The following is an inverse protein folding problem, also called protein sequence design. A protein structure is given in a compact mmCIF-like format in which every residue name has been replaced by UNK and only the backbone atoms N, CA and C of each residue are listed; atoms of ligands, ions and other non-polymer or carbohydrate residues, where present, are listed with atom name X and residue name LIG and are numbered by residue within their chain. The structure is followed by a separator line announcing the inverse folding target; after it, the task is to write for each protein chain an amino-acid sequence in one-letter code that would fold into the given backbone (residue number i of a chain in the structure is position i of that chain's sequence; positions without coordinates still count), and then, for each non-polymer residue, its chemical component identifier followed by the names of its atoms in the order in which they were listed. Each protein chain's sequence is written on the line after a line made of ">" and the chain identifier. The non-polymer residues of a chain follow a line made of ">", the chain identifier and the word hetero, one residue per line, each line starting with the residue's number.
data_IF_316141514519
#
_entry.id   IF_316141514519
#
_cell.length_a   1.000
_cell.length_b   1.000
_cell.length_c   1.000
_cell.angle_alpha   90.00
_cell.angle_beta   90.00
_cell.angle_gamma   90.00
#
_symmetry.space_group_name_H-M   'P 1'
#
loop_
_entity.id
_entity.type
_entity.pdbx_description
1 polymer ?
#
# COMPACT_ATOMS: atom_id res chain seq x y z
N UNK A 1 -4.88 30.25 -0.16
CA UNK A 1 -5.48 29.22 -0.80
C UNK A 1 -5.22 27.96 -0.88
N UNK A 2 -5.72 27.05 -0.04
CA UNK A 2 -5.43 25.22 -0.20
C UNK A 2 -4.84 24.87 -1.64
N UNK A 3 -3.79 24.38 -2.20
CA UNK A 3 -4.22 23.28 -3.32
C UNK A 3 -4.80 22.73 -3.45
N UNK A 4 -5.90 22.31 -4.39
CA UNK A 4 -6.58 20.83 -4.50
C UNK A 4 -5.69 20.23 -4.51
N UNK A 5 -6.21 19.45 -3.46
CA UNK A 5 -5.61 18.09 -3.10
C UNK A 5 -6.04 16.86 -4.78
N UNK A 6 -5.17 16.51 -5.38
CA UNK A 6 -5.13 15.39 -6.55
C UNK A 6 -4.25 14.39 -5.52
N UNK A 7 -4.66 13.11 -5.37
CA UNK A 7 -4.22 11.99 -4.67
C UNK A 7 -3.53 11.67 -5.80
N UNK A 8 -2.23 10.74 -5.55
CA UNK A 8 -1.66 10.63 -6.59
C UNK A 8 -1.40 9.28 -6.51
N UNK A 9 -1.29 8.22 -7.52
CA UNK A 9 -0.63 6.84 -7.52
C UNK A 9 0.52 6.43 -7.87
N UNK A 10 1.00 5.34 -7.34
CA UNK A 10 2.44 4.78 -7.89
C UNK A 10 2.20 4.26 -8.71
N UNK A 11 2.13 3.63 -10.17
CA UNK A 11 2.29 3.24 -11.65
C UNK A 11 3.71 1.73 -11.37
N UNK A 12 3.27 0.65 -10.59
CA UNK A 12 4.57 0.23 -10.20
C UNK A 12 5.17 -0.39 -11.73
N UNK A 13 4.15 -0.86 -12.26
CA UNK A 13 4.45 -1.41 -13.88
C UNK A 13 5.32 -0.40 -14.70
N UNK A 14 5.07 0.84 -14.88
CA UNK A 14 5.50 2.02 -14.98
C UNK A 14 6.90 1.99 -14.78
N UNK A 15 7.11 2.33 -13.14
CA UNK A 15 8.33 2.17 -12.82
C UNK A 15 9.38 1.06 -13.05
N UNK A 16 8.75 -0.48 -12.97
CA UNK A 16 9.53 -1.02 -13.42
C UNK A 16 10.38 -1.16 -14.85
N UNK A 17 9.27 -0.94 -15.50
CA UNK A 17 9.51 -0.57 -17.09
C UNK A 17 10.81 -0.03 -17.79
N UNK A 18 10.81 1.17 -16.53
CA UNK A 18 11.73 2.01 -16.65
C UNK A 18 13.31 1.32 -16.64
N UNK A 19 13.43 0.05 -15.72
CA UNK A 19 14.93 -0.31 -14.97
C UNK A 19 15.33 -1.01 -16.02
N UNK A 20 16.82 -1.19 -16.11
CA UNK A 20 17.22 -1.96 -16.58
C UNK A 20 17.49 -3.71 -16.18
N UNK A 21 17.41 -4.85 -17.12
CA UNK A 21 17.37 -5.72 -16.94
C UNK A 21 18.07 -6.74 -15.77
N UNK A 22 18.63 -6.12 -15.20
CA UNK A 22 19.56 -6.78 -14.04
C UNK A 22 18.96 -6.01 -12.71
N UNK A 23 18.82 -4.77 -12.85
CA UNK A 23 18.06 -4.42 -11.82
C UNK A 23 16.36 -4.68 -11.73
N UNK A 24 15.67 -5.05 -12.25
CA UNK A 24 14.46 -6.11 -12.92
C UNK A 24 14.93 -7.43 -12.16
N UNK A 25 15.47 -7.91 -12.52
CA UNK A 25 15.73 -9.25 -12.09
C UNK A 25 16.21 -9.38 -10.54
N UNK A 26 16.74 -8.17 -9.98
CA UNK A 26 17.30 -8.25 -8.62
C UNK A 26 16.38 -7.76 -7.43
N UNK A 27 15.41 -6.79 -7.91
CA UNK A 27 13.76 -6.86 -7.25
C UNK A 27 13.35 -7.77 -7.61
N UNK A 28 12.69 -8.91 -8.69
CA UNK A 28 12.23 -9.40 -8.95
C UNK A 28 12.59 -11.28 -7.97
N UNK A 29 14.08 -11.34 -8.02
CA UNK A 29 14.21 -12.49 -7.15
C UNK A 29 13.81 -11.81 -5.79
N UNK A 30 14.24 -10.96 -5.12
CA UNK A 30 13.59 -10.47 -3.83
C UNK A 30 11.87 -10.43 -3.46
N UNK A 31 11.22 -9.70 -4.77
CA UNK A 31 9.68 -10.02 -4.38
C UNK A 31 9.23 -11.47 -4.43
N UNK A 32 10.05 -12.19 -4.96
CA UNK A 32 9.45 -13.81 -4.95
C UNK A 32 10.31 -14.39 -3.45
N UNK A 33 11.19 -14.55 -3.17
CA UNK A 33 11.37 -14.55 -1.77
C UNK A 33 10.70 -14.30 -1.14
N UNK A 34 10.18 -12.86 -0.40
CA UNK A 34 9.15 -11.89 -0.05
C UNK A 34 7.68 -12.89 -0.11
N UNK A 35 7.42 -13.31 -1.15
CA UNK A 35 6.27 -13.99 -1.36
C UNK A 35 6.22 -15.30 -0.63
N UNK A 36 7.61 -16.13 -1.24
CA UNK A 36 7.36 -17.36 -0.30
C UNK A 36 7.62 -17.17 1.04
N UNK A 37 8.22 -16.06 2.07
CA UNK A 37 8.34 -16.05 3.58
C UNK A 37 6.74 -15.53 4.07
N UNK A 38 5.98 -15.07 2.91
CA UNK A 38 4.13 -14.48 3.38
C UNK A 38 3.53 -15.99 3.65
N UNK A 39 3.93 -16.80 2.35
CA UNK A 39 3.42 -18.13 2.50
C UNK A 39 3.65 -19.19 4.00
N UNK A 40 4.96 -19.34 4.02
CA UNK A 40 5.39 -20.02 5.19
C UNK A 40 5.24 -19.35 6.39
N UNK A 41 4.94 -18.13 6.54
CA UNK A 41 4.08 -17.31 7.93
C UNK A 41 3.19 -17.87 7.71
N UNK A 42 2.00 -18.17 6.86
CA UNK A 42 0.28 -18.30 6.40
C UNK A 42 0.37 -19.83 6.91
N UNK A 43 1.56 -20.34 6.38
CA UNK A 43 1.09 -22.13 6.79
C UNK A 43 1.45 -22.38 8.61
N UNK A 44 2.51 -21.51 8.92
CA UNK A 44 2.68 -21.57 10.28
C UNK A 44 1.74 -21.32 11.32
N UNK A 45 1.12 -20.09 10.96
CA UNK A 45 -0.07 -19.69 11.53
C UNK A 45 -1.03 -20.58 11.96
N UNK A 46 -1.70 -21.42 10.98
CA UNK A 46 -2.56 -22.08 10.77
C UNK A 46 -2.39 -23.77 11.06
N UNK A 47 -1.52 -24.37 10.94
CA UNK A 47 -0.92 -25.47 10.88
C UNK A 47 0.27 -25.50 12.49
N UNK A 48 -0.23 -26.91 12.87
CA UNK A 48 0.70 -27.32 13.93
C UNK A 48 1.88 -27.65 13.44
N UNK A 49 2.78 -26.74 13.46
CA UNK A 49 4.25 -27.43 13.25
C UNK A 49 5.26 -27.05 14.52
N UNK A 50 5.88 -27.81 14.15
CA UNK A 50 7.48 -27.94 15.21
C UNK A 50 8.08 -26.35 15.27
N UNK A 51 8.10 -26.06 16.44
CA UNK A 51 8.75 -25.00 16.89
C UNK A 51 9.42 -24.01 16.18
N UNK A 52 10.55 -24.64 15.61
CA UNK A 52 11.60 -24.49 14.79
C UNK A 52 11.23 -23.86 13.37
N UNK A 53 10.04 -24.21 13.01
CA UNK A 53 9.24 -24.04 11.53
C UNK A 53 9.07 -22.41 12.05
N UNK A 54 7.92 -22.62 13.25
CA UNK A 54 7.00 -21.06 13.45
C UNK A 54 8.24 -19.79 13.18
N UNK A 55 9.25 -20.29 14.03
CA UNK A 55 10.30 -19.23 14.21
C UNK A 55 10.98 -19.03 13.20
N UNK A 56 11.40 -19.95 12.29
CA UNK A 56 11.87 -19.73 10.96
C UNK A 56 10.66 -18.99 9.87
N UNK A 57 9.40 -19.68 9.89
CA UNK A 57 8.67 -18.50 8.89
C UNK A 57 8.29 -17.04 9.64
N UNK A 58 8.70 -16.74 10.76
CA UNK A 58 8.34 -15.39 11.49
C UNK A 58 9.98 -14.83 10.76
N UNK A 59 11.12 -15.32 11.22
CA UNK A 59 12.12 -14.59 11.04
C UNK A 59 12.36 -14.02 9.23
N UNK A 60 12.01 -14.90 8.40
CA UNK A 60 11.88 -14.91 7.17
C UNK A 60 10.78 -13.95 6.44
N UNK A 61 9.89 -13.48 7.44
CA UNK A 61 9.27 -12.21 6.54
C UNK A 61 10.29 -11.38 6.86
N UNK A 62 10.60 -11.11 8.28
CA UNK A 62 11.15 -9.57 8.54
C UNK A 62 12.39 -9.44 7.53
N UNK A 63 12.82 -10.78 7.57
CA UNK A 63 14.23 -10.41 6.57
C UNK A 63 13.94 -10.40 4.97
N UNK A 64 13.47 -10.96 4.32
CA UNK A 64 12.69 -10.55 3.28
C UNK A 64 11.86 -9.81 2.94
N UNK A 65 11.18 -9.01 3.30
CA UNK A 65 10.61 -7.86 3.44
C UNK A 65 11.82 -6.69 3.45
N UNK A 66 12.78 -6.92 4.54
CA UNK A 66 14.15 -5.57 4.79
C UNK A 66 14.88 -5.69 3.55
N UNK A 67 15.24 -6.62 3.04
CA UNK A 67 16.13 -6.81 1.72
C UNK A 67 15.22 -6.83 0.37
N UNK A 68 13.96 -6.91 -0.03
CA UNK A 68 13.26 -5.81 -0.95
C UNK A 68 13.11 -4.61 -0.56
N UNK A 69 12.75 -4.30 0.52
CA UNK A 69 12.80 -2.80 0.93
C UNK A 69 14.30 -1.94 0.24
N UNK A 70 15.11 -2.59 0.46
CA UNK A 70 16.71 -1.99 0.40
C UNK A 70 16.82 -1.64 -0.74
N UNK A 71 16.15 -3.18 -1.81
CA UNK A 71 16.46 -3.30 -3.15
C UNK A 71 15.83 -2.58 -4.22
N UNK A 72 14.42 -2.62 -3.36
CA UNK A 72 13.80 -1.21 -4.04
C UNK A 72 14.03 -0.02 -4.00
N UNK A 73 14.76 0.55 -2.87
CA UNK A 73 14.41 2.02 -2.33
C UNK A 73 16.22 1.76 -3.48
N UNK A 74 17.04 1.08 -3.52
CA UNK A 74 18.29 0.88 -4.11
C UNK A 74 18.26 1.65 -5.85
N UNK A 75 17.18 0.80 -6.26
CA UNK A 75 17.13 0.86 -7.96
C UNK A 75 15.59 1.25 -8.41
N UNK A 76 14.63 2.21 -7.36
CA UNK A 76 14.09 2.97 -7.71
C UNK A 76 14.39 4.07 -6.77
N UNK A 77 14.24 4.17 -6.05
CA UNK A 77 14.13 5.44 -5.19
C UNK A 77 13.53 5.92 -4.53
N UNK A 78 13.59 6.00 -3.17
CA UNK A 78 12.12 6.94 -2.66
C UNK A 78 11.46 8.19 -3.12
N UNK A 79 11.97 8.82 -4.00
CA UNK A 79 11.67 10.32 -4.80
C UNK A 79 10.66 10.03 -5.50
N UNK A 80 10.29 8.69 -6.09
CA UNK A 80 9.35 8.58 -7.07
C UNK A 80 8.22 7.33 -6.27
N UNK A 81 8.21 7.65 -5.22
CA UNK A 81 7.09 7.19 -3.94
C UNK A 81 6.53 8.48 -3.21
N UNK A 82 6.62 9.51 -3.53
CA UNK A 82 6.20 11.00 -3.29
C UNK A 82 5.58 11.60 -4.13
N UNK A 83 4.67 12.60 -4.29
CA UNK A 83 4.46 13.89 -4.87
C UNK A 83 5.51 15.02 -4.64
N UNK A 84 5.13 15.66 -5.52
CA UNK A 84 5.62 17.20 -5.48
C UNK A 84 5.73 18.01 -4.25
N UNK A 85 4.74 17.66 -3.18
CA UNK A 85 4.51 17.92 -1.49
C UNK A 85 5.07 17.21 -0.84
N UNK A 86 5.32 15.82 -0.79
CA UNK A 86 6.42 15.07 -0.06
C UNK A 86 5.38 14.18 0.31
N UNK A 87 4.11 13.98 -0.11
CA UNK A 87 3.26 13.01 0.24
C UNK A 87 3.07 11.49 -0.29
N UNK A 88 2.70 10.61 0.44
CA UNK A 88 3.25 9.02 -0.34
C UNK A 88 2.01 8.99 -1.41
N UNK A 89 2.48 8.49 -2.56
CA UNK A 89 1.98 7.89 -3.71
C UNK A 89 1.17 6.38 -3.25
N UNK A 90 0.06 6.60 -3.36
CA UNK A 90 -0.99 5.13 -3.04
C UNK A 90 -0.44 4.27 -4.11
N UNK A 91 -0.29 2.55 -4.34
CA UNK A 91 -0.55 1.99 -5.28
C UNK A 91 -1.22 1.92 -6.53
N UNK A 92 -1.10 2.31 -7.46
CA UNK A 92 -1.76 2.12 -8.95
C UNK A 92 -2.97 0.85 -8.43
N UNK A 93 -3.09 -0.43 -7.98
CA UNK A 93 -3.83 -1.54 -7.84
C UNK A 93 -4.32 -1.33 -7.01
N UNK A 94 -4.27 -0.03 -6.17
CA UNK A 94 -5.64 -0.16 -5.21
C UNK A 94 -6.67 0.97 -6.19
N UNK A 95 -6.56 1.22 -6.99
CA UNK A 95 -7.59 2.56 -8.33
C UNK A 95 -7.88 3.24 -7.42
N UNK A 96 -9.29 4.05 -7.40
CA UNK A 96 -9.53 5.19 -7.04
C UNK A 96 -10.10 4.96 -6.02
N UNK A 97 -9.11 5.80 -4.64
CA UNK A 97 -9.36 6.39 -2.92
C UNK A 97 -10.27 7.79 -2.86
N UNK A 98 -10.77 7.79 -2.02
CA UNK A 98 -11.38 8.95 -1.15
C UNK A 98 -10.57 9.77 -0.62
N UNK A 99 -10.49 10.91 -1.21
CA UNK A 99 -8.64 12.18 -0.74
C UNK A 99 -9.48 12.35 1.16
N UNK A 100 -10.44 12.64 1.69
CA UNK A 100 -10.89 12.33 2.84
C UNK A 100 -11.00 11.48 3.94
N UNK A 101 -11.79 10.40 3.74
CA UNK A 101 -11.55 8.90 4.15
C UNK A 101 -10.70 8.12 3.95
N UNK A 102 -10.05 7.84 2.39
CA UNK A 102 -9.33 6.79 2.05
C UNK A 102 -10.23 5.71 1.71
N UNK A 103 -11.24 5.35 2.09
CA UNK A 103 -12.29 4.75 1.68
C UNK A 103 -11.57 4.09 -0.07
N UNK A 104 -12.17 2.87 -0.48
CA UNK A 104 -11.50 2.35 -1.73
C UNK A 104 -12.32 1.10 -1.83
N UNK A 105 -12.36 0.81 -3.86
CA UNK A 105 -12.98 -0.38 -3.63
C UNK A 105 -12.91 -1.79 -3.16
N UNK A 106 -11.84 -1.52 -2.33
CA UNK A 106 -11.48 -2.84 -1.17
C UNK A 106 -11.95 -2.37 0.24
N UNK A 107 -12.81 -1.32 0.30
CA UNK A 107 -12.71 -0.90 1.60
C UNK A 107 -13.81 0.58 1.92
N UNK A 108 -15.07 0.03 1.34
CA UNK A 108 -16.00 0.75 1.61
C UNK A 108 -16.14 1.95 2.68
N UNK A 109 -16.72 3.23 2.83
CA UNK A 109 -17.20 3.51 4.02
C UNK A 109 -18.24 2.12 5.06
N UNK A 110 -18.29 2.62 6.31
CA UNK A 110 -19.72 1.88 6.95
C UNK A 110 -20.91 2.27 6.10
N UNK A 111 -21.75 1.38 6.00
CA UNK A 111 -23.11 1.11 5.26
C UNK A 111 -22.73 1.53 4.24
N UNK A 112 -21.53 1.55 3.30
CA UNK A 112 -21.64 1.55 1.44
C UNK A 112 -21.40 3.19 1.53
N UNK A 113 -20.33 3.35 0.06
CA UNK A 113 -20.13 4.38 -0.44
C UNK A 113 -20.13 4.31 -2.18
N UNK A 114 -20.40 4.87 -2.55
CA UNK A 114 -20.06 5.31 -4.34
C UNK A 114 -18.95 6.62 -4.23
N UNK A 115 -18.67 6.53 -5.63
CA UNK A 115 -17.97 7.92 -6.36
C UNK A 115 -18.92 8.86 -6.58
N UNK A 116 -18.61 10.51 -5.77
CA UNK A 116 -19.48 11.25 -6.23
C UNK A 116 -18.48 12.23 -7.32
N UNK A 117 -17.31 12.28 -6.98
CA UNK A 117 -16.56 12.48 -7.79
C UNK A 117 -15.26 12.02 -8.11
N UNK A 118 -14.53 11.70 -8.91
CA UNK A 118 -12.55 11.23 -9.04
C UNK A 118 -12.35 11.47 -7.78
N UNK A 119 -11.95 10.90 -6.81
CA UNK A 119 -10.85 10.50 -5.22
C UNK A 119 -11.87 11.31 -4.33
N UNK A 120 -13.59 11.49 -4.39
CA UNK A 120 -14.08 11.84 -3.42
C UNK A 120 -15.43 10.72 -3.04
N UNK A 121 -15.79 10.19 -2.14
CA UNK A 121 -16.66 9.34 -1.90
C UNK A 121 -18.43 10.06 -1.61
N UNK A 122 -19.12 9.41 -1.71
CA UNK A 122 -20.79 9.85 -1.27
C UNK A 122 -20.66 10.55 -0.23
N UNK A 123 -20.45 9.77 0.80
CA UNK A 123 -20.46 9.55 1.93
C UNK A 123 -19.68 11.22 2.53
N UNK A 124 -18.25 11.50 2.15
CA UNK A 124 -17.57 12.54 2.55
C UNK A 124 -18.20 13.57 1.15
N UNK A 125 -18.74 13.45 0.57
CA UNK A 125 -19.55 14.56 -0.60
C UNK A 125 -20.76 15.43 0.10
N UNK A 126 -21.52 14.21 1.20
CA UNK A 126 -22.25 15.23 1.27
C UNK A 126 -21.94 16.17 2.33
N UNK A 127 -22.73 17.18 2.71
CA UNK A 127 -22.41 18.11 3.21
C UNK A 127 -22.81 18.23 4.81
N UNK A 128 -23.93 17.21 5.18
CA UNK A 128 -24.31 16.65 6.52
C UNK A 128 -23.48 15.94 7.08
N UNK A 129 -22.15 14.95 6.94
CA UNK A 129 -20.86 14.55 7.06
C UNK A 129 -20.04 15.64 8.33
N UNK A 130 -20.12 16.26 7.62
CA UNK A 130 -19.25 17.76 8.30
C UNK A 130 -19.12 17.62 9.94
N UNK A 131 -20.91 17.90 10.53
CA UNK A 131 -20.99 18.04 10.95
C UNK A 131 -21.22 16.96 12.45
N UNK A 132 -20.44 15.94 11.94
CA UNK A 132 -20.98 14.98 12.86
C UNK A 132 -19.45 14.45 13.85
N UNK A 133 -18.36 15.42 12.83
CA UNK A 133 -16.72 15.02 13.14
C UNK A 133 -16.18 15.81 14.49
N UNK A 134 -16.92 16.38 14.97
CA UNK A 134 -16.81 17.47 16.12
C UNK A 134 -16.72 17.28 17.58
N UNK A 135 -16.92 15.46 17.56
CA UNK A 135 -17.53 14.90 18.80
C UNK A 135 -16.78 13.61 19.31
N UNK A 136 -15.13 13.27 19.14
CA UNK A 136 -14.60 12.41 19.44
C UNK A 136 -13.34 13.04 19.81
N UNK A 137 -12.99 13.34 20.47
CA UNK A 137 -11.34 13.48 20.96
C UNK A 137 -12.11 13.90 22.93
N UNK A 138 -11.68 12.84 23.43
CA UNK A 138 -11.91 12.41 25.36
C UNK A 138 -10.97 11.21 25.30
#
# INVERSE_FOLDING_TARGET
>A
MAEDFRPGTFDGAAAWATLAPDQQAAIGARALEYVVACEVQNFTAIANVPLAWARAGEASIDAAQAELEACVDTHVGQERMYDTAGRPLVPSVVGMFCRRCGCSQYDACDGGCDWAEPYLCTTCADPKADDASEVAIS
#
